data_IF_819805283360
#
_entry.id   IF_819805283360
#
_cell.length_a   1.000
_cell.length_b   1.000
_cell.length_c   1.000
_cell.angle_alpha   90.00
_cell.angle_beta   90.00
_cell.angle_gamma   90.00
#
_symmetry.space_group_name_H-M   'P 1'
#
loop_
_entity.id
_entity.type
_entity.pdbx_description
1 polymer ?
#
# COMPACT_ATOMS: atom_id res chain seq x y z
N UNK A 1 -12.80 -13.75 1.78
CA UNK A 1 -11.64 -14.50 1.32
C UNK A 1 -11.59 -14.30 -0.04
N UNK A 2 -10.15 -13.07 -0.21
CA UNK A 2 -9.64 -12.24 -0.87
C UNK A 2 -10.14 -12.46 -2.33
N UNK A 3 -10.45 -11.93 -3.63
CA UNK A 3 -10.19 -12.17 -4.49
C UNK A 3 -8.62 -12.33 -5.20
N UNK A 4 -8.76 -13.73 -5.59
CA UNK A 4 -7.37 -14.51 -6.04
C UNK A 4 -6.67 -13.43 -7.27
N UNK A 5 -7.81 -12.68 -7.81
CA UNK A 5 -7.40 -11.93 -9.19
C UNK A 5 -6.74 -10.95 -9.25
N UNK A 6 -6.74 -9.83 -7.66
CA UNK A 6 -5.89 -8.70 -7.61
C UNK A 6 -4.52 -9.12 -6.86
N UNK A 7 -3.71 -9.54 -8.29
CA UNK A 7 -1.82 -9.17 -8.01
C UNK A 7 -1.86 -7.90 -7.37
N UNK A 8 -1.72 -7.28 -6.12
CA UNK A 8 -1.12 -6.35 -5.67
C UNK A 8 0.08 -6.14 -6.13
N UNK A 9 0.26 -4.99 -7.18
CA UNK A 9 1.19 -4.51 -7.54
C UNK A 9 2.17 -3.70 -5.83
N UNK A 10 3.00 -4.36 -5.80
CA UNK A 10 3.45 -3.37 -4.63
C UNK A 10 4.14 -2.38 -4.94
N UNK A 11 5.33 -2.55 -6.68
CA UNK A 11 6.02 -1.39 -7.32
C UNK A 11 5.01 -0.22 -7.09
N UNK A 12 5.81 1.05 -6.97
CA UNK A 12 5.06 2.17 -6.56
C UNK A 12 3.95 2.61 -7.70
N UNK A 13 4.52 2.69 -9.17
CA UNK A 13 3.24 2.76 -10.08
C UNK A 13 2.37 1.74 -10.28
N UNK A 14 2.94 0.28 -9.86
CA UNK A 14 1.31 -0.29 -10.20
C UNK A 14 0.90 -0.46 -8.90
N UNK A 15 1.06 0.03 -7.86
CA UNK A 15 0.29 0.43 -6.60
C UNK A 15 -0.50 1.57 -7.03
N UNK A 16 -0.24 2.86 -7.25
CA UNK A 16 -0.77 3.70 -7.80
C UNK A 16 -2.39 4.02 -9.17
N UNK A 17 -1.54 3.14 -9.93
CA UNK A 17 -2.34 2.50 -10.91
C UNK A 17 -3.49 1.83 -10.78
N UNK A 18 -3.30 0.90 -10.20
CA UNK A 18 -4.46 -0.48 -9.99
C UNK A 18 -4.90 -0.14 -8.72
N UNK A 19 -4.19 0.29 -7.57
CA UNK A 19 -4.84 0.23 -6.32
C UNK A 19 -5.57 1.52 -6.16
N UNK A 20 -4.92 2.66 -6.47
CA UNK A 20 -5.03 4.09 -6.15
C UNK A 20 -6.08 4.67 -7.07
N UNK A 21 -6.06 4.29 -8.14
CA UNK A 21 -6.54 5.09 -9.33
C UNK A 21 -7.92 3.97 -9.77
N UNK A 22 -7.33 2.82 -9.88
CA UNK A 22 -8.22 1.68 -10.48
C UNK A 22 -8.92 1.30 -9.44
N UNK A 23 -9.26 1.17 -8.27
CA UNK A 23 -9.69 0.70 -7.37
C UNK A 23 -10.58 1.24 -6.22
N UNK A 24 -9.48 2.98 -6.14
CA UNK A 24 -10.07 3.70 -5.25
C UNK A 24 -9.99 3.28 -3.93
N UNK A 25 -8.34 2.55 -3.56
CA UNK A 25 -8.28 2.23 -2.37
C UNK A 25 -7.17 2.77 -1.73
N UNK A 26 -6.44 2.66 -0.97
CA UNK A 26 -5.06 3.40 -0.31
C UNK A 26 -4.91 1.93 0.97
N UNK A 27 -4.32 2.51 1.44
CA UNK A 27 -3.42 1.26 2.29
C UNK A 27 -2.84 2.66 3.51
N UNK A 28 -3.32 2.59 4.67
CA UNK A 28 -3.43 3.31 5.91
C UNK A 28 -2.52 2.38 6.44
N UNK A 29 -1.66 3.56 7.59
CA UNK A 29 -1.22 3.15 8.68
C UNK A 29 0.08 2.51 8.17
N UNK A 30 1.31 2.57 7.17
CA UNK A 30 2.11 1.69 7.55
C UNK A 30 3.20 2.63 7.79
N UNK A 31 3.99 1.70 8.28
CA UNK A 31 5.17 2.21 9.54
C UNK A 31 6.27 2.99 8.18
N UNK A 32 6.67 3.94 8.79
CA UNK A 32 7.41 4.79 8.21
C UNK A 32 8.97 4.49 8.37
N UNK A 33 9.55 3.46 9.07
CA UNK A 33 10.67 2.78 8.63
C UNK A 33 10.82 1.72 7.71
N UNK A 34 9.88 1.54 7.39
CA UNK A 34 9.49 -0.07 6.09
C UNK A 34 9.77 1.17 4.98
N UNK A 35 10.14 1.23 4.26
CA UNK A 35 10.00 1.69 3.19
C UNK A 35 9.09 0.84 2.17
N UNK A 36 7.79 1.63 1.65
CA UNK A 36 7.36 1.09 0.76
C UNK A 36 7.31 0.33 -0.66
N UNK A 37 7.43 -0.56 -0.93
CA UNK A 37 8.04 -1.33 -2.60
C UNK A 37 7.08 -2.81 -2.59
N UNK A 38 7.93 -3.35 -3.59
CA UNK A 38 8.12 -4.62 -3.51
C UNK A 38 8.29 -5.56 -2.16
N UNK A 39 7.30 -6.41 -1.72
CA UNK A 39 7.61 -7.02 -0.70
C UNK A 39 8.87 -7.77 -0.29
N UNK A 40 9.22 -8.43 -1.38
CA UNK A 40 10.67 -9.19 -1.56
C UNK A 40 11.97 -8.64 -1.49
N UNK A 41 11.74 -7.02 -1.74
CA UNK A 41 12.76 -6.11 -1.84
C UNK A 41 13.05 -5.06 -0.14
N UNK A 42 11.77 -5.13 0.69
CA UNK A 42 12.02 -5.38 2.07
C UNK A 42 13.36 -5.71 2.23
N UNK A 43 14.33 -4.72 3.43
CA UNK A 43 16.02 -5.61 4.09
C UNK A 43 14.98 -5.72 5.28
N UNK A 44 15.49 -6.58 5.81
CA UNK A 44 15.99 -6.89 7.27
C UNK A 44 15.23 -8.07 7.73
N UNK A 45 14.75 -9.17 6.35
CA UNK A 45 14.49 -10.51 6.59
C UNK A 45 13.05 -10.75 7.27
N UNK A 46 12.95 -12.04 8.17
CA UNK A 46 11.43 -11.43 8.77
C UNK A 46 10.78 -10.81 9.44
N UNK A 47 11.64 -9.89 9.77
CA UNK A 47 11.05 -9.23 10.88
C UNK A 47 10.52 -8.05 10.60
N UNK A 48 10.34 -7.31 9.11
CA UNK A 48 9.65 -6.23 8.66
C UNK A 48 8.13 -6.67 8.15
N UNK A 49 8.15 -8.44 7.90
CA UNK A 49 6.72 -8.77 7.47
C UNK A 49 6.09 -9.65 8.75
N UNK A 50 6.78 -9.45 10.15
CA UNK A 50 6.02 -9.76 10.84
C UNK A 50 5.15 -8.41 11.72
N UNK A 51 5.96 -7.25 11.40
CA UNK A 51 5.60 -6.36 12.22
C UNK A 51 4.32 -5.64 11.19
N UNK A 52 4.54 -5.51 10.01
CA UNK A 52 3.54 -5.73 8.77
C UNK A 52 2.16 -6.33 9.27
N UNK A 53 2.24 -8.17 9.49
CA UNK A 53 1.46 -8.58 10.01
C UNK A 53 0.99 -8.65 11.12
N UNK A 54 1.43 -7.50 12.07
CA UNK A 54 0.73 -7.58 13.63
C UNK A 54 0.18 -6.25 13.24
N UNK A 55 0.75 -4.62 12.31
CA UNK A 55 -0.07 -4.02 12.45
C UNK A 55 -1.17 -4.43 11.38
N UNK A 56 -1.57 -5.34 10.58
CA UNK A 56 -2.75 -5.46 10.27
C UNK A 56 -3.50 -6.11 10.86
N UNK A 57 -3.30 -7.47 11.56
CA UNK A 57 -4.06 -7.79 12.82
C UNK A 57 -4.72 -7.36 13.59
N UNK A 58 -4.05 -5.95 14.11
CA UNK A 58 -4.77 -4.94 14.74
C UNK A 58 -5.53 -3.86 14.18
N UNK A 59 -5.33 -4.03 12.82
CA UNK A 59 -6.51 -3.04 12.27
C UNK A 59 -5.48 -1.54 12.48
N UNK A 60 -4.48 -1.30 12.37
CA UNK A 60 -3.82 -0.16 12.02
C UNK A 60 -3.32 -0.49 10.78
N UNK A 61 -2.40 -1.22 10.34
CA UNK A 61 -2.69 -1.56 8.53
C UNK A 61 -3.89 -2.03 8.19
N UNK A 62 -4.21 -1.31 7.52
CA UNK A 62 -5.83 -1.56 6.62
C UNK A 62 -6.27 -0.72 5.28
N UNK A 63 -7.20 -1.25 4.61
CA UNK A 63 -7.25 -0.41 3.48
C UNK A 63 -8.66 0.56 4.06
N UNK A 64 -8.04 1.94 3.36
CA UNK A 64 -9.41 2.97 3.58
C UNK A 64 -9.70 3.06 1.72
N UNK A 65 -10.81 4.03 2.11
CA UNK A 65 -11.12 4.57 0.80
C UNK A 65 -10.47 5.53 0.14
N UNK A 66 -10.06 6.19 -0.88
CA UNK A 66 -8.98 6.97 -1.47
C UNK A 66 -10.10 7.92 -1.61
N UNK A 67 -10.02 9.28 -1.15
CA UNK A 67 -10.69 10.80 -1.25
C UNK A 67 -10.65 11.31 -2.31
N UNK A 68 -11.17 12.18 -3.24
CA UNK A 68 -11.47 12.86 -4.35
C UNK A 68 -9.65 13.90 -4.31
N UNK A 69 -9.40 14.21 -3.54
CA UNK A 69 -7.99 14.47 -3.17
C UNK A 69 -6.99 13.71 -3.50
N UNK A 70 -7.00 12.16 -2.73
CA UNK A 70 -5.88 11.01 -3.33
C UNK A 70 -6.13 10.97 -4.65
N UNK A 71 -6.99 10.72 -5.03
CA UNK A 71 -6.95 10.04 -6.57
C UNK A 71 -6.47 11.66 -7.56
N UNK A 72 -6.48 12.61 -7.44
CA UNK A 72 -6.02 14.10 -7.72
C UNK A 72 -4.25 14.26 -7.76
N UNK A 73 -4.01 14.10 -6.39
CA UNK A 73 -2.55 13.70 -6.26
C UNK A 73 -2.06 12.71 -6.99
N UNK A 74 -2.58 11.42 -6.88
CA UNK A 74 -1.79 10.28 -7.68
C UNK A 74 -2.13 10.46 -9.04
N UNK A 75 -2.54 11.21 -9.91
CA UNK A 75 -2.59 11.61 -10.67
C UNK A 75 -1.66 13.34 -11.34
N UNK A 76 -1.37 13.76 -10.32
CA UNK A 76 -0.44 15.03 -10.32
C UNK A 76 1.45 14.20 -10.01
N UNK A 77 1.26 13.66 -8.88
CA UNK A 77 2.28 12.98 -8.23
C UNK A 77 2.24 11.44 -7.83
N UNK A 78 2.53 10.48 -8.53
CA UNK A 78 2.42 9.53 -7.82
C UNK A 78 2.74 9.11 -6.36
N UNK A 79 4.20 9.70 -6.01
CA UNK A 79 4.96 9.28 -4.61
C UNK A 79 3.81 10.02 -3.55
N UNK A 80 3.53 10.86 -3.84
CA UNK A 80 2.49 11.48 -2.84
C UNK A 80 1.59 10.74 -2.36
N UNK A 81 1.08 9.73 -2.63
CA UNK A 81 -0.14 8.99 -2.33
C UNK A 81 0.35 7.43 -2.32
N UNK A 82 1.96 7.36 -1.81
CA UNK A 82 2.11 6.18 -1.18
C UNK A 82 2.42 6.30 0.36
N UNK A 83 1.81 4.79 0.80
CA UNK A 83 2.07 4.65 2.21
C UNK A 83 3.03 5.56 3.25
#
# INVERSE_FOLDING_TARGET
TGKAAVRMHWEEHGYVDKTVRGEGKMLEGWPGHIQFGELCRIRGGAAPFRELLKLWDSGILRWRDATPDDLRNAERDHRSVLP
#
